data_IF_303030869647
#
_entry.id   IF_303030869647
#
_cell.length_a   1.000
_cell.length_b   1.000
_cell.length_c   1.000
_cell.angle_alpha   90.00
_cell.angle_beta   90.00
_cell.angle_gamma   90.00
#
_symmetry.space_group_name_H-M   'P 1'
#
loop_
_entity.id
_entity.type
_entity.pdbx_description
1 polymer ?
#
# COMPACT_ATOMS: atom_id res chain seq x y z
N UNK A 1 3.09 -24.93 -4.10
CA UNK A 1 2.55 -23.76 -3.42
C UNK A 1 1.30 -24.10 -3.44
N UNK A 2 0.15 -24.13 -2.00
CA UNK A 2 -0.74 -24.23 -2.28
C UNK A 2 -1.16 -22.88 -1.27
N UNK A 3 -1.79 -21.48 -2.10
CA UNK A 3 -1.94 -20.32 -2.15
C UNK A 3 -3.60 -21.18 -1.39
N UNK A 4 -3.54 -20.82 -0.08
CA UNK A 4 -4.68 -20.89 0.82
C UNK A 4 -5.32 -19.17 0.82
N UNK A 5 -6.50 -19.08 0.62
CA UNK A 5 -6.70 -17.88 0.67
C UNK A 5 -8.03 -17.86 1.60
N UNK A 6 -8.31 -16.60 3.32
CA UNK A 6 -9.54 -16.45 3.44
C UNK A 6 -10.65 -16.09 2.98
N UNK A 7 -10.47 -15.81 1.61
CA UNK A 7 -11.54 -14.54 1.22
C UNK A 7 -11.64 -15.64 -0.34
N UNK A 8 -12.71 -15.14 -0.92
CA UNK A 8 -13.31 -15.47 -2.26
C UNK A 8 -12.32 -14.49 -3.30
N UNK A 9 -11.40 -13.44 -2.68
CA UNK A 9 -10.64 -12.77 -3.53
C UNK A 9 -9.02 -12.40 -2.90
N UNK A 10 -7.84 -12.55 -3.61
CA UNK A 10 -7.15 -11.74 -3.48
C UNK A 10 -6.69 -10.82 -2.84
N UNK A 11 -5.55 -10.30 -1.99
CA UNK A 11 -5.70 -9.01 -1.27
C UNK A 11 -3.94 -8.90 -0.99
N UNK A 12 -3.23 -8.20 -2.04
CA UNK A 12 -1.98 -7.90 -2.31
C UNK A 12 -1.58 -6.05 -1.21
N UNK A 13 -0.63 -6.18 -0.81
CA UNK A 13 -0.13 -5.27 -0.22
C UNK A 13 0.91 -4.70 -0.89
N UNK A 14 1.36 -3.60 -1.53
CA UNK A 14 1.81 -2.69 -1.91
C UNK A 14 2.55 -2.10 -0.86
N UNK A 15 4.14 -2.47 -0.28
CA UNK A 15 4.86 -1.67 0.41
C UNK A 15 6.20 -1.52 0.03
N UNK A 16 6.28 0.16 0.30
CA UNK A 16 8.33 0.77 0.56
C UNK A 16 8.41 0.54 1.59
N UNK A 17 9.81 -0.02 1.18
CA UNK A 17 10.98 -0.58 2.11
C UNK A 17 11.74 0.64 1.76
N UNK A 18 13.11 0.84 2.91
CA UNK A 18 14.12 1.89 2.80
C UNK A 18 15.38 0.95 2.92
N UNK A 19 16.68 1.49 2.46
CA UNK A 19 17.41 0.38 2.12
C UNK A 19 18.60 1.19 1.98
N UNK A 20 18.88 1.55 3.05
CA UNK A 20 20.33 2.51 2.96
C UNK A 20 19.81 3.73 2.13
N UNK A 21 20.69 4.39 0.95
CA UNK A 21 20.67 5.29 -0.25
C UNK A 21 19.08 4.85 -1.14
N UNK A 22 18.86 3.83 -0.95
CA UNK A 22 17.88 3.44 -1.78
C UNK A 22 16.31 3.24 -1.12
N UNK A 23 15.73 3.17 -1.98
CA UNK A 23 13.96 2.80 -1.55
C UNK A 23 13.71 1.60 -2.45
N UNK A 24 13.00 1.07 -2.18
CA UNK A 24 11.96 -0.29 -2.65
C UNK A 24 10.13 -0.08 -2.38
N UNK A 25 10.29 -0.50 -3.69
CA UNK A 25 8.56 -1.07 -3.90
C UNK A 25 8.25 -2.31 -3.69
N UNK A 26 7.85 -2.88 -2.81
CA UNK A 26 7.78 -4.33 -3.19
C UNK A 26 5.92 -4.61 -2.91
N UNK A 27 5.43 -6.07 -3.11
CA UNK A 27 3.88 -6.24 -3.29
C UNK A 27 4.13 -7.54 -2.61
N UNK A 28 3.45 -8.16 -1.75
CA UNK A 28 3.00 -9.35 -0.63
C UNK A 28 1.77 -10.03 -0.68
N UNK A 29 1.54 -10.89 -0.56
CA UNK A 29 0.16 -11.21 -0.21
C UNK A 29 -0.09 -11.51 1.13
N UNK A 30 -1.86 -10.78 1.45
CA UNK A 30 -2.32 -10.43 2.62
C UNK A 30 -2.83 -11.56 3.52
N UNK A 31 -4.15 -12.16 2.57
CA UNK A 31 -4.98 -12.64 3.52
C UNK A 31 -4.71 -13.98 3.27
N UNK A 32 -3.72 -14.81 3.65
CA UNK A 32 -3.03 -16.03 3.58
C UNK A 32 -3.32 -16.77 5.55
N UNK A 33 -4.24 -18.08 5.50
CA UNK A 33 -4.68 -18.13 6.97
C UNK A 33 -3.63 -18.30 7.56
N UNK A 34 -2.05 -18.35 7.23
CA UNK A 34 -1.03 -17.35 8.83
C UNK A 34 -0.47 -16.08 8.09
N UNK A 35 -0.02 -15.68 8.83
CA UNK A 35 0.25 -14.35 8.40
C UNK A 35 1.78 -14.83 7.96
N UNK A 36 2.14 -14.78 7.11
CA UNK A 36 3.76 -14.52 6.38
C UNK A 36 4.15 -13.29 6.51
N UNK A 37 4.87 -12.72 7.79
CA UNK A 37 5.93 -11.85 7.67
C UNK A 37 7.42 -12.76 7.04
N UNK A 38 7.17 -12.65 6.12
CA UNK A 38 8.73 -13.59 5.37
C UNK A 38 9.11 -12.68 4.32
N UNK A 39 10.06 -12.43 3.76
CA UNK A 39 10.82 -12.12 3.04
C UNK A 39 10.45 -12.72 1.19
N UNK A 40 10.39 -14.03 1.80
CA UNK A 40 9.66 -15.26 0.72
C UNK A 40 8.08 -14.73 -0.14
N UNK A 41 7.91 -13.85 0.90
CA UNK A 41 6.24 -13.27 0.77
C UNK A 41 6.37 -11.84 -0.02
N UNK A 42 7.97 -11.45 -0.44
CA UNK A 42 8.04 -9.93 -1.30
C UNK A 42 8.08 -9.96 -2.67
N UNK A 43 7.05 -9.74 -3.32
CA UNK A 43 7.83 -9.56 -4.72
C UNK A 43 8.47 -8.05 -5.23
N UNK A 44 9.55 -7.49 -6.06
CA UNK A 44 9.37 -6.63 -5.59
C UNK A 44 9.49 -5.71 -7.12
N UNK A 45 8.88 -4.79 -6.64
CA UNK A 45 8.13 -4.04 -7.98
C UNK A 45 8.99 -3.04 -8.46
N UNK A 46 10.01 -2.04 -7.42
CA UNK A 46 10.55 -1.16 -8.07
C UNK A 46 11.87 -0.82 -7.43
N UNK A 47 13.42 -0.96 -7.66
CA UNK A 47 14.22 -0.44 -6.53
C UNK A 47 14.44 1.52 -7.24
N UNK A 48 14.74 2.19 -6.99
CA UNK A 48 15.05 3.53 -7.09
C UNK A 48 15.98 4.18 -5.85
N UNK A 49 16.77 5.09 -6.55
CA UNK A 49 18.57 5.94 -5.88
C UNK A 49 17.90 6.95 -5.47
N UNK A 50 16.86 6.93 -4.12
CA UNK A 50 15.79 7.97 -3.61
C UNK A 50 15.71 7.58 -1.92
N UNK A 51 15.72 8.18 -1.20
CA UNK A 51 15.14 8.83 0.28
C UNK A 51 14.10 8.19 0.13
N UNK A 52 13.50 7.72 1.26
CA UNK A 52 11.98 7.02 1.40
C UNK A 52 11.18 8.34 1.98
N UNK A 53 10.39 9.05 1.07
CA UNK A 53 9.51 10.00 1.77
C UNK A 53 8.55 9.90 0.60
N UNK A 54 7.53 10.76 0.97
CA UNK A 54 5.79 10.16 0.65
C UNK A 54 6.31 10.59 -1.43
N UNK A 55 6.86 11.90 -1.40
CA UNK A 55 7.40 12.23 -3.34
C UNK A 55 7.94 11.19 -3.91
N UNK A 56 9.05 10.51 -3.76
CA UNK A 56 9.46 9.81 -4.38
C UNK A 56 8.47 8.32 -4.31
N UNK A 57 8.24 7.52 -3.26
CA UNK A 57 6.98 6.82 -3.38
C UNK A 57 6.05 7.01 -4.18
N UNK A 58 5.38 8.23 -4.65
CA UNK A 58 4.22 8.33 -5.22
C UNK A 58 5.02 8.98 -6.50
N UNK A 59 5.77 9.39 -7.14
CA UNK A 59 6.58 9.22 -8.27
C UNK A 59 6.75 7.42 -8.84
N UNK A 60 7.37 6.94 -7.80
CA UNK A 60 7.57 5.43 -8.42
C UNK A 60 6.11 4.66 -8.37
N UNK A 61 5.16 4.95 -7.83
CA UNK A 61 4.18 4.64 -7.75
C UNK A 61 3.22 4.96 -8.75
N UNK A 62 3.52 6.08 -9.35
CA UNK A 62 2.61 6.62 -10.58
C UNK A 62 2.72 5.80 -11.61
N UNK A 63 4.47 5.15 -12.05
CA UNK A 63 4.28 4.98 -13.06
C UNK A 63 3.55 3.05 -12.92
N UNK A 64 3.85 2.80 -12.02
CA UNK A 64 3.04 1.28 -11.64
C UNK A 64 1.87 1.32 -11.46
N UNK A 65 1.00 2.26 -11.43
CA UNK A 65 -0.42 1.98 -10.48
C UNK A 65 -1.03 1.83 -11.60
N UNK A 66 -0.74 2.48 -13.45
CA UNK A 66 -1.86 1.73 -14.26
C UNK A 66 -1.94 0.62 -14.58
N UNK A 67 -0.30 -0.28 -14.82
CA UNK A 67 -0.19 -1.70 -14.79
C UNK A 67 -0.92 -2.36 -13.27
N UNK A 68 -1.21 -2.48 -12.16
CA UNK A 68 -1.54 -2.81 -11.13
C UNK A 68 -3.09 -2.50 -10.99
N UNK A 69 -3.64 -1.24 -11.58
CA UNK A 69 -5.19 -1.13 -11.77
C UNK A 69 -5.75 -2.00 -13.14
N UNK A 70 -4.82 -2.45 -14.12
CA UNK A 70 -5.66 -3.34 -14.91
C UNK A 70 -5.56 -4.89 -14.59
N UNK A 71 -4.90 -5.12 -13.73
CA UNK A 71 -4.84 -6.33 -12.82
C UNK A 71 -6.60 -6.68 -11.88
N UNK A 72 -7.50 -6.81 -12.46
CA UNK A 72 -8.42 -7.10 -11.77
C UNK A 72 -9.16 -9.20 -10.95
N UNK A 73 -8.67 -9.74 -11.75
CA UNK A 73 -8.38 -10.90 -11.67
C UNK A 73 -7.14 -11.80 -12.04
N UNK A 74 -6.91 -12.76 -11.02
CA UNK A 74 -5.68 -13.69 -12.11
C UNK A 74 -6.17 -15.17 -11.18
N UNK A 75 -5.83 -15.80 -12.68
CA UNK A 75 -6.01 -17.63 -13.03
C UNK A 75 -4.59 -18.26 -11.69
N UNK A 76 -5.83 -19.05 -10.71
CA UNK A 76 -5.02 -19.98 -10.23
C UNK A 76 -5.23 -21.39 -9.92
N UNK A 77 -4.36 -22.14 -9.97
CA UNK A 77 -4.30 -23.38 -10.04
C UNK A 77 -4.22 -24.20 -8.92
N UNK A 78 -5.38 -25.07 -8.43
CA UNK A 78 -5.22 -26.39 -7.37
C UNK A 78 -5.88 -26.98 -7.71
N UNK A 79 -4.85 -28.00 -7.52
CA UNK A 79 -5.55 -30.02 -7.74
C UNK A 79 -6.02 -29.83 -8.96
N UNK A 80 -5.27 -29.36 -9.89
CA UNK A 80 -5.85 -29.21 -11.39
C UNK A 80 -7.07 -28.22 -11.70
N UNK A 81 -7.61 -27.91 -10.82
CA UNK A 81 -9.13 -26.89 -11.31
C UNK A 81 -8.70 -25.57 -11.02
N UNK A 82 -8.77 -25.30 -12.75
CA UNK A 82 -8.12 -23.51 -12.76
C UNK A 82 -9.45 -22.45 -12.49
N UNK A 83 -9.36 -21.46 -11.48
CA UNK A 83 -10.19 -20.58 -11.17
C UNK A 83 -10.12 -19.56 -11.52
N UNK A 84 -10.60 -18.00 -11.90
CA UNK A 84 -10.12 -16.83 -12.03
C UNK A 84 -10.74 -16.34 -10.62
N UNK A 85 -10.00 -15.66 -10.04
CA UNK A 85 -9.95 -15.15 -8.37
C UNK A 85 -10.06 -13.75 -8.35
N UNK A 86 -10.68 -12.48 -8.26
CA UNK A 86 -10.52 -11.58 -7.90
C UNK A 86 -9.39 -10.69 -7.25
N UNK A 87 -8.97 -9.65 -7.44
CA UNK A 87 -7.63 -9.43 -7.03
C UNK A 87 -7.86 -7.73 -6.46
N UNK A 88 -7.23 -7.25 -5.23
CA UNK A 88 -7.27 -6.40 -4.57
C UNK A 88 -6.24 -6.17 -4.39
N UNK A 89 -5.37 -4.60 -4.24
CA UNK A 89 -4.28 -4.28 -3.55
C UNK A 89 -4.71 -3.06 -2.82
N UNK A 90 -3.51 -2.92 -1.81
CA UNK A 90 -3.80 -2.00 -0.23
C UNK A 90 -2.29 -1.55 -0.32
N UNK A 91 -2.50 0.18 0.03
CA UNK A 91 -1.41 0.67 -0.15
C UNK A 91 -0.50 0.49 1.63
N UNK A 92 0.48 -0.14 1.77
CA UNK A 92 0.86 -0.01 3.33
C UNK A 92 2.16 0.39 3.33
N UNK A 93 2.13 1.61 4.07
CA UNK A 93 3.52 1.66 4.35
C UNK A 93 3.63 1.75 6.20
N UNK A 94 5.11 2.40 6.22
CA UNK A 94 5.10 2.54 8.01
C UNK A 94 4.31 4.02 8.24
N UNK A 95 4.89 4.26 9.89
CA UNK A 95 4.01 5.72 9.91
C UNK A 95 4.20 6.93 9.49
N UNK A 96 5.49 7.56 8.94
CA UNK A 96 6.01 7.99 8.31
C UNK A 96 5.55 8.16 7.01
N UNK A 97 5.10 7.52 6.11
CA UNK A 97 4.59 7.20 4.70
C UNK A 97 2.89 7.36 4.67
N UNK A 98 2.30 6.67 6.09
CA UNK A 98 0.83 7.18 6.20
C UNK A 98 0.59 8.56 6.17
N UNK A 99 1.49 8.89 7.78
CA UNK A 99 1.47 10.72 7.91
C UNK A 99 1.51 11.37 6.36
N UNK A 100 2.63 11.19 5.67
CA UNK A 100 3.15 12.13 4.50
C UNK A 100 1.71 11.63 3.18
N UNK A 101 1.37 10.66 3.39
CA UNK A 101 -0.27 10.60 2.47
C UNK A 101 -1.19 11.12 2.92
N UNK A 102 -1.47 11.31 4.26
CA UNK A 102 -2.61 12.14 4.44
C UNK A 102 -2.21 13.34 5.26
N UNK A 103 -1.07 13.74 4.72
CA UNK A 103 -0.47 15.85 4.31
C UNK A 103 -0.10 16.19 5.96
N UNK A 104 0.22 15.45 6.86
CA UNK A 104 1.17 15.67 7.81
C UNK A 104 2.55 15.84 7.81
N UNK A 105 2.99 16.94 7.80
CA UNK A 105 4.34 17.44 7.92
C UNK A 105 5.77 16.40 8.38
N UNK A 106 5.23 16.04 9.75
CA UNK A 106 5.53 16.05 10.78
C UNK A 106 5.20 15.67 11.97
N UNK A 107 6.02 14.31 12.59
CA UNK A 107 5.79 13.51 13.84
C UNK A 107 5.43 14.47 14.95
N UNK A 108 6.19 15.66 15.57
CA UNK A 108 5.83 17.10 16.56
C UNK A 108 4.89 17.92 15.87
N UNK A 109 3.82 17.44 15.26
CA UNK A 109 2.86 18.11 15.05
C UNK A 109 1.95 18.72 16.17
N UNK A 110 1.15 19.60 16.33
CA UNK A 110 0.37 19.50 17.38
C UNK A 110 -1.22 18.24 16.93
N UNK A 111 -1.03 18.26 16.09
CA UNK A 111 -2.54 17.05 15.81
C UNK A 111 -1.64 15.47 15.08
N UNK A 112 -0.62 15.00 15.67
CA UNK A 112 0.18 14.11 15.21
C UNK A 112 -0.68 12.73 14.66
N UNK A 113 -1.83 12.29 15.35
CA UNK A 113 -2.43 11.03 14.97
C UNK A 113 -3.49 11.03 13.56
N UNK A 114 -2.59 10.04 12.68
CA UNK A 114 -3.16 9.95 11.33
C UNK A 114 -4.57 9.21 11.95
N UNK A 115 -4.79 8.65 12.69
CA UNK A 115 -6.66 7.97 12.76
C UNK A 115 -7.33 9.33 13.23
N UNK A 116 -7.12 10.22 14.05
CA UNK A 116 -8.16 11.34 14.49
C UNK A 116 -8.26 11.89 12.79
N UNK A 117 -7.24 12.34 12.15
CA UNK A 117 -7.35 12.91 10.95
C UNK A 117 -8.06 12.41 9.91
N UNK A 118 -8.09 11.00 9.65
CA UNK A 118 -8.47 10.61 8.64
C UNK A 118 -9.97 9.93 9.59
N UNK A 119 -10.67 10.28 9.76
CA UNK A 119 -11.90 9.96 10.83
C UNK A 119 -12.85 9.04 9.55
N UNK A 120 -12.56 9.18 8.37
CA UNK A 120 -13.40 8.96 7.28
C UNK A 120 -12.83 7.51 5.96
N UNK A 121 -11.42 7.56 6.53
CA UNK A 121 -10.42 6.44 5.87
C UNK A 121 -10.82 5.19 6.75
N UNK A 122 -12.25 4.76 7.03
CA UNK A 122 -12.48 3.57 7.54
C UNK A 122 -12.28 2.42 5.70
N UNK A 123 -11.13 2.03 6.46
CA UNK A 123 -10.13 1.14 5.64
C UNK A 123 -9.71 2.00 3.79
N UNK A 124 -8.37 1.99 3.98
CA UNK A 124 -7.83 2.22 2.53
C UNK A 124 -8.38 0.90 1.52
N UNK A 125 -9.58 1.18 1.37
CA UNK A 125 -9.44 0.72 0.25
C UNK A 125 -9.67 0.98 -1.04
N UNK A 126 -9.06 0.55 -2.32
CA UNK A 126 -8.79 1.37 -3.00
C UNK A 126 -7.89 2.76 -3.74
N UNK A 127 -6.62 2.08 -3.70
CA UNK A 127 -6.00 3.04 -4.22
C UNK A 127 -5.71 4.35 -4.05
N UNK A 128 -6.63 5.31 -3.42
CA UNK A 128 -6.34 6.40 -3.58
C UNK A 128 -5.26 6.90 -2.56
N UNK A 129 -4.13 6.91 -2.95
CA UNK A 129 -3.16 8.49 -2.76
C UNK A 129 -3.73 9.67 -2.82
N UNK A 130 -4.86 10.19 -2.47
CA UNK A 130 -5.59 10.97 -2.57
C UNK A 130 -5.38 12.30 -1.33
N UNK A 131 -4.31 13.05 -1.60
CA UNK A 131 -4.14 13.82 -0.47
C UNK A 131 -5.04 15.32 -0.22
N UNK A 132 -6.46 14.93 -1.19
CA UNK A 132 -7.22 16.11 -0.89
C UNK A 132 -8.49 15.57 -0.59
N UNK A 133 -8.23 14.04 0.23
CA UNK A 133 -9.39 14.06 0.90
C UNK A 133 -9.26 14.77 2.31
N UNK A 134 -8.20 15.29 2.27
CA UNK A 134 -7.96 16.04 3.83
C UNK A 134 -9.35 17.50 4.34
N UNK A 135 -10.58 17.91 5.13
CA UNK A 135 -11.07 18.37 5.20
C UNK A 135 -10.18 19.98 4.99
N UNK A 136 -10.44 21.07 4.21
CA UNK A 136 -9.71 21.83 3.96
C UNK A 136 -10.02 22.73 5.19
N UNK A 137 -10.58 22.55 6.43
CA UNK A 137 -10.63 23.42 7.34
C UNK A 137 -9.66 23.11 8.35
N UNK A 138 -8.64 22.02 8.44
CA UNK A 138 -7.29 21.56 8.85
C UNK A 138 -6.06 22.41 8.51
N UNK A 139 -6.32 23.65 7.37
CA UNK A 139 -4.77 24.17 7.37
C UNK A 139 -4.80 25.10 8.38
N UNK A 140 -3.96 25.01 9.03
CA UNK A 140 -3.88 25.60 10.21
C UNK A 140 -3.49 26.85 10.10
N UNK A 141 -4.20 27.88 11.01
CA UNK A 141 -3.98 29.16 11.07
C UNK A 141 -2.69 29.56 11.51
N UNK A 142 -2.01 30.20 10.52
CA UNK A 142 -0.96 31.19 10.70
C UNK A 142 -0.03 31.08 11.51
#
# INVERSE_FOLDING_TARGET
MRLFCRKEELWFNIIPDKGGDTSKLAISLDNTFKPINSAFNLLYLALFSATDSYFNIEAAWKILKPTLEAITELRITENGVSRMVPVRFFFIGDYKIQRGSAGIRDGNCNYPCVKCLCQKASTYRNYDFDATLIPREMKADK
#
